data_IF_887379119872
#
_entry.id   IF_887379119872
#
_cell.length_a   1.000
_cell.length_b   1.000
_cell.length_c   1.000
_cell.angle_alpha   90.00
_cell.angle_beta   90.00
_cell.angle_gamma   90.00
#
_symmetry.space_group_name_H-M   'P 1'
#
loop_
_entity.id
_entity.type
_entity.pdbx_description
1 polymer ?
#
# COMPACT_ATOMS: atom_id res chain seq x y z
N UNK A 1 -11.83 0.18 -23.87
CA UNK A 1 -11.93 -0.76 -22.52
C UNK A 1 -10.26 -0.90 -22.02
N UNK A 2 -9.36 -1.20 -22.97
CA UNK A 2 -7.91 -1.29 -22.72
C UNK A 2 -7.30 -0.17 -21.82
N UNK A 3 -7.92 1.30 -22.52
CA UNK A 3 -7.30 2.48 -21.75
C UNK A 3 -7.76 2.40 -20.63
N UNK A 4 -8.59 2.14 -19.83
CA UNK A 4 -9.26 2.00 -18.58
C UNK A 4 -8.45 1.25 -17.41
N UNK A 5 -7.98 -0.24 -18.10
CA UNK A 5 -7.47 -1.30 -17.65
C UNK A 5 -5.90 -0.58 -17.25
N UNK A 6 -5.35 0.09 -18.44
CA UNK A 6 -4.09 0.93 -17.83
C UNK A 6 -3.85 1.53 -16.95
N UNK A 7 -5.17 2.76 -17.02
CA UNK A 7 -5.06 3.55 -16.06
C UNK A 7 -5.21 2.96 -14.85
N UNK A 8 -6.16 2.14 -14.36
CA UNK A 8 -6.32 1.18 -13.28
C UNK A 8 -5.50 0.67 -12.67
N UNK A 9 -4.15 0.20 -13.69
CA UNK A 9 -3.59 -0.62 -13.50
C UNK A 9 -1.91 0.63 -12.55
N UNK A 10 -1.75 1.43 -13.89
CA UNK A 10 -0.95 2.38 -13.84
C UNK A 10 -1.42 3.47 -12.13
N UNK A 11 -2.51 3.75 -11.72
CA UNK A 11 -2.78 3.90 -10.50
C UNK A 11 -2.19 3.28 -9.52
N UNK A 12 -2.79 1.72 -8.97
CA UNK A 12 -2.06 1.16 -8.18
C UNK A 12 -0.54 1.10 -8.32
N UNK A 13 -0.09 0.20 -9.53
CA UNK A 13 1.71 0.70 -9.64
C UNK A 13 2.29 1.70 -9.13
N UNK A 14 1.40 2.75 -9.47
CA UNK A 14 2.05 4.45 -8.93
C UNK A 14 1.63 4.80 -7.17
N UNK A 15 0.82 4.32 -6.51
CA UNK A 15 0.37 4.48 -5.39
C UNK A 15 1.31 3.38 -4.30
N UNK A 16 1.47 1.99 -4.97
CA UNK A 16 2.39 1.28 -4.36
C UNK A 16 4.19 1.59 -4.49
N UNK A 17 4.58 2.20 -5.70
CA UNK A 17 5.75 2.55 -6.04
C UNK A 17 6.44 3.71 -5.57
N UNK A 18 4.69 4.47 -4.93
CA UNK A 18 5.11 5.51 -4.35
C UNK A 18 5.97 5.44 -2.70
N UNK A 19 4.38 4.70 -2.43
CA UNK A 19 5.10 3.86 -1.02
C UNK A 19 6.89 3.25 -0.68
N UNK A 20 6.67 2.21 -1.66
CA UNK A 20 7.99 1.48 -1.52
C UNK A 20 9.06 2.56 -1.88
N UNK A 21 8.83 3.25 -2.57
CA UNK A 21 10.13 4.63 -2.77
C UNK A 21 10.40 5.65 -1.87
N UNK A 22 9.42 5.67 -0.66
CA UNK A 22 9.70 6.47 0.49
C UNK A 22 10.39 5.34 2.11
N UNK A 23 10.05 4.88 1.72
CA UNK A 23 11.27 3.29 2.52
C UNK A 23 12.38 3.55 1.91
N UNK A 24 13.02 3.20 0.53
CA UNK A 24 13.98 2.97 0.09
C UNK A 24 14.58 4.35 0.43
N UNK A 25 13.74 5.47 0.04
CA UNK A 25 14.75 7.13 -0.17
C UNK A 25 15.21 7.35 1.21
N UNK A 26 14.31 6.54 2.49
CA UNK A 26 14.80 6.93 3.76
C UNK A 26 15.57 5.78 4.55
N UNK A 27 15.52 5.05 3.74
CA UNK A 27 16.98 4.16 3.92
C UNK A 27 18.31 4.25 3.70
N UNK A 28 18.01 4.78 2.22
CA UNK A 28 19.76 5.13 1.89
C UNK A 28 19.68 6.50 2.56
N UNK A 29 18.83 7.66 3.43
CA UNK A 29 19.14 8.62 4.01
C UNK A 29 20.13 8.34 5.86
N UNK A 30 19.12 7.25 5.97
CA UNK A 30 19.86 6.32 7.27
C UNK A 30 21.34 5.97 7.07
N UNK A 31 21.66 5.55 6.17
CA UNK A 31 22.70 4.91 5.95
C UNK A 31 22.52 3.40 4.78
N UNK A 32 21.77 2.86 5.23
CA UNK A 32 21.25 1.53 5.00
C UNK A 32 21.14 1.11 3.52
N UNK A 33 21.44 -0.19 3.18
CA UNK A 33 21.79 -0.24 1.80
C UNK A 33 20.34 -0.87 1.25
N UNK A 34 19.63 -0.93 -0.12
CA UNK A 34 18.83 -0.81 -1.05
C UNK A 34 19.25 -2.11 -2.15
N UNK A 35 18.10 -3.29 -1.22
CA UNK A 35 19.03 -3.87 -2.68
C UNK A 35 18.12 -3.83 -4.42
N UNK A 36 16.82 -3.66 -3.79
CA UNK A 36 15.85 -3.55 -4.63
C UNK A 36 14.25 -3.04 -4.42
N UNK A 37 14.11 -2.24 -5.37
CA UNK A 37 12.67 -2.23 -5.14
C UNK A 37 11.74 -2.64 -5.92
N UNK A 38 10.89 -3.56 -5.63
CA UNK A 38 9.73 -4.40 -6.08
C UNK A 38 8.37 -4.22 -6.26
N UNK A 39 7.96 -3.66 -7.50
CA UNK A 39 5.96 -3.93 -7.74
C UNK A 39 5.73 -4.78 -7.86
N UNK A 40 4.65 -5.24 -7.35
CA UNK A 40 4.07 -6.47 -7.36
C UNK A 40 5.05 -7.89 -7.00
N UNK A 41 4.25 -8.59 -7.36
CA UNK A 41 5.21 -10.23 -6.77
C UNK A 41 5.18 -11.49 -8.25
N UNK A 42 5.50 -12.38 -7.83
CA UNK A 42 6.22 -13.41 -9.10
C UNK A 42 6.70 -13.16 -10.05
N UNK A 43 6.78 -13.91 -11.19
CA UNK A 43 7.72 -13.73 -12.13
C UNK A 43 7.86 -11.99 -12.62
N UNK A 44 9.43 -11.97 -12.67
CA UNK A 44 9.84 -10.29 -12.89
C UNK A 44 8.97 -9.84 -14.70
N UNK A 45 8.64 -9.14 -14.69
CA UNK A 45 8.30 -8.65 -16.22
C UNK A 45 9.03 -7.50 -16.64
N UNK A 46 9.18 -6.69 -15.68
CA UNK A 46 10.32 -5.64 -16.28
C UNK A 46 11.15 -5.21 -15.03
N UNK A 47 12.68 -4.37 -15.76
CA UNK A 47 13.48 -4.42 -14.70
C UNK A 47 13.93 -3.27 -15.24
N UNK A 48 14.31 -1.86 -14.57
CA UNK A 48 14.46 -0.26 -14.56
C UNK A 48 15.69 -0.03 -12.98
N UNK A 49 16.00 0.68 -13.60
CA UNK A 49 17.40 1.55 -12.18
C UNK A 49 16.71 2.46 -12.18
N UNK A 50 16.44 3.01 -10.83
CA UNK A 50 16.15 4.51 -10.24
C UNK A 50 17.78 5.10 -9.32
N UNK A 51 18.34 5.90 -10.08
CA UNK A 51 19.28 6.45 -9.89
C UNK A 51 19.47 7.42 -8.11
N UNK A 52 19.78 7.16 -7.16
CA UNK A 52 20.11 7.97 -6.24
C UNK A 52 21.67 8.55 -6.07
N UNK A 53 21.52 9.13 -4.76
CA UNK A 53 22.97 10.08 -4.19
C UNK A 53 24.04 8.79 -3.96
N UNK A 54 23.64 7.58 -3.29
CA UNK A 54 24.26 6.99 -3.10
C UNK A 54 24.45 5.22 -4.02
N UNK A 55 23.85 5.36 -5.12
CA UNK A 55 23.51 4.44 -6.44
C UNK A 55 22.92 4.40 -7.28
N UNK A 56 22.72 3.11 -7.82
CA UNK A 56 21.71 2.71 -8.54
C UNK A 56 20.91 1.67 -7.72
N UNK A 57 19.45 1.97 -7.72
CA UNK A 57 18.52 1.20 -6.73
C UNK A 57 17.73 0.38 -8.08
N UNK A 58 17.96 -0.89 -8.20
CA UNK A 58 17.06 -1.95 -9.37
C UNK A 58 15.72 -1.69 -8.91
N UNK A 59 14.66 -1.46 -9.93
CA UNK A 59 13.66 -1.03 -9.65
C UNK A 59 12.61 -2.07 -10.77
N UNK A 60 11.90 -2.96 -10.24
CA UNK A 60 11.23 -4.50 -10.51
C UNK A 60 9.65 -4.42 -10.94
N UNK A 61 9.58 -4.12 -11.99
CA UNK A 61 8.11 -4.82 -11.89
C UNK A 61 7.54 -5.99 -12.52
N UNK A 62 6.78 -6.84 -10.94
CA UNK A 62 6.61 -8.50 -11.65
C UNK A 62 4.96 -8.59 -11.75
N UNK A 63 4.66 -10.14 -12.51
CA UNK A 63 3.26 -10.18 -12.72
C UNK A 63 2.22 -9.85 -12.31
N UNK A 64 2.26 -10.40 -10.97
CA UNK A 64 0.94 -10.17 -10.32
C UNK A 64 1.10 -8.63 -9.50
N UNK A 65 0.56 -7.36 -9.44
CA UNK A 65 0.15 -6.20 -9.26
C UNK A 65 0.07 -5.83 -7.82
N UNK A 66 0.06 -7.44 -6.99
CA UNK A 66 -0.47 -7.20 -5.51
C UNK A 66 0.88 -6.42 -4.56
N UNK A 67 0.38 -5.04 -4.24
CA UNK A 67 1.41 -4.60 -3.51
C UNK A 67 3.06 -4.67 -3.76
N UNK A 68 4.04 -4.72 -3.09
CA UNK A 68 5.32 -3.98 -3.37
C UNK A 68 6.07 -4.43 -2.32
N UNK A 69 7.39 -4.48 -2.04
CA UNK A 69 8.34 -4.30 -1.32
C UNK A 69 9.58 -3.49 -1.65
N UNK A 70 10.51 -2.98 -0.53
CA UNK A 70 11.61 -2.63 -0.69
C UNK A 70 12.52 -3.23 -0.04
N UNK A 71 13.06 -3.85 -0.67
CA UNK A 71 14.33 -4.74 -0.11
C UNK A 71 15.74 -4.11 0.68
N UNK A 72 15.34 -3.84 1.66
CA UNK A 72 16.18 -2.85 2.58
C UNK A 72 17.16 -3.62 3.89
N UNK A 73 18.49 -3.69 3.58
CA UNK A 73 18.88 -4.54 5.08
C UNK A 73 18.59 -3.36 6.32
N UNK A 74 17.65 -3.73 7.21
CA UNK A 74 17.43 -3.17 8.06
C UNK A 74 18.54 -3.11 9.67
N UNK A 75 19.03 -4.66 9.56
CA UNK A 75 19.98 -4.53 10.54
C UNK A 75 21.23 -3.11 10.31
N UNK A 76 21.44 -3.08 9.38
CA UNK A 76 22.79 -2.02 8.87
C UNK A 76 22.09 -0.81 9.43
N UNK A 77 21.10 -0.20 9.47
CA UNK A 77 20.04 0.86 9.73
C UNK A 77 19.99 1.23 11.90
N UNK A 78 20.13 2.04 12.44
CA UNK A 78 20.52 2.68 13.50
C UNK A 78 18.83 2.37 14.38
N UNK A 79 19.06 1.94 15.42
CA UNK A 79 17.55 2.05 16.07
C UNK A 79 16.92 2.80 15.89
N UNK A 80 16.91 3.74 16.52
CA UNK A 80 16.48 6.00 16.25
C UNK A 80 15.91 5.67 14.80
N UNK A 81 17.03 5.67 13.60
CA UNK A 81 16.16 5.53 12.35
C UNK A 81 15.31 4.77 11.82
N UNK A 82 15.04 3.60 12.39
CA UNK A 82 13.81 2.60 12.46
C UNK A 82 12.78 2.99 11.91
N UNK A 83 12.31 3.92 13.44
CA UNK A 83 10.92 4.13 13.32
C UNK A 83 10.23 5.39 12.36
N UNK A 84 10.84 6.34 12.20
CA UNK A 84 10.88 7.09 10.89
C UNK A 84 11.49 6.31 9.53
N UNK A 85 12.22 5.60 9.16
CA UNK A 85 11.80 4.64 7.74
C UNK A 85 10.82 4.29 7.35
N UNK A 86 10.00 3.56 8.87
CA UNK A 86 9.15 2.54 8.45
C UNK A 86 7.75 3.46 8.62
N UNK A 87 7.62 4.58 9.15
CA UNK A 87 6.88 5.67 8.44
C UNK A 87 6.44 6.32 7.39
N UNK A 88 8.10 6.40 6.71
CA UNK A 88 8.15 7.00 5.25
C UNK A 88 7.13 6.62 3.92
N UNK A 89 6.94 5.04 3.79
CA UNK A 89 5.71 5.21 2.99
C UNK A 89 4.73 5.38 3.63
N UNK A 90 3.86 5.18 4.52
CA UNK A 90 2.31 5.73 4.86
C UNK A 90 2.32 7.23 4.95
N UNK A 91 3.12 7.75 5.57
CA UNK A 91 3.40 8.95 4.96
C UNK A 91 3.61 9.66 3.84
N UNK A 92 4.42 9.46 2.79
CA UNK A 92 4.28 9.68 1.68
C UNK A 92 3.31 9.67 0.88
N UNK A 93 2.35 8.49 0.94
CA UNK A 93 0.94 8.07 0.76
C UNK A 93 0.05 9.23 1.40
N UNK A 94 -0.39 9.48 2.32
CA UNK A 94 -1.08 10.43 2.96
C UNK A 94 -0.97 11.81 2.16
N UNK A 95 0.46 11.95 2.63
CA UNK A 95 1.15 13.22 1.66
C UNK A 95 0.42 13.65 0.03
N UNK A 96 0.78 12.30 -0.83
CA UNK A 96 0.46 12.85 -1.68
C UNK A 96 -1.13 12.74 -2.28
N UNK A 97 -1.66 11.55 -1.23
CA UNK A 97 -3.16 11.70 -1.26
C UNK A 97 -4.20 12.60 -0.80
N UNK A 98 -3.62 13.61 -0.08
CA UNK A 98 -4.19 14.70 0.70
C UNK A 98 -4.93 15.77 -0.42
N UNK A 99 -3.74 16.22 -1.19
CA UNK A 99 -3.60 17.13 -2.28
C UNK A 99 -4.90 16.81 -3.38
N UNK A 100 -4.48 15.65 -3.45
CA UNK A 100 -5.02 15.06 -4.75
C UNK A 100 -6.75 15.22 -4.38
N UNK A 101 -6.85 14.63 -2.92
CA UNK A 101 -8.60 14.52 -2.53
C UNK A 101 -9.03 15.91 -2.24
N UNK A 102 -8.47 16.92 -2.38
CA UNK A 102 -8.64 17.96 -2.12
C UNK A 102 -8.79 18.90 -3.35
N UNK A 103 -8.26 18.92 -4.12
CA UNK A 103 -8.12 19.32 -5.27
C UNK A 103 -9.16 19.33 -6.66
N UNK A 104 -9.99 17.72 -6.64
CA UNK A 104 -11.40 18.03 -7.38
C UNK A 104 -12.59 18.59 -6.40
N UNK A 105 -12.50 19.87 -5.97
CA UNK A 105 -13.93 20.22 -5.82
C UNK A 105 -14.88 20.44 -6.66
N UNK A 106 -15.97 19.86 -6.88
CA UNK A 106 -16.71 19.69 -7.71
C UNK A 106 -17.76 18.50 -7.87
N UNK A 107 -17.15 17.82 -8.25
CA UNK A 107 -17.62 16.62 -8.68
C UNK A 107 -18.32 15.79 -7.65
N UNK A 108 -19.73 15.74 -7.79
CA UNK A 108 -20.50 14.65 -6.88
C UNK A 108 -19.78 13.77 -6.64
N UNK A 109 -19.88 13.31 -4.91
CA UNK A 109 -19.37 11.63 -4.36
C UNK A 109 -19.88 10.62 -5.77
N UNK A 110 -19.02 9.95 -5.79
CA UNK A 110 -19.44 9.07 -6.71
C UNK A 110 -20.87 8.31 -6.11
N UNK A 111 -21.68 8.40 -6.65
CA UNK A 111 -23.22 7.17 -5.89
C UNK A 111 -22.76 5.90 -5.23
N UNK A 112 -22.27 6.05 -4.12
CA UNK A 112 -22.59 4.62 -3.90
C UNK A 112 -23.78 4.04 -3.79
N UNK A 113 -23.88 3.34 -5.14
CA UNK A 113 -25.12 2.28 -5.08
C UNK A 113 -25.67 2.31 -4.20
N UNK A 114 -27.15 2.16 -4.08
CA UNK A 114 -27.65 2.71 -2.46
C UNK A 114 -28.03 0.99 -1.45
N UNK A 115 -27.01 0.33 -2.02
CA UNK A 115 -27.79 -1.21 -1.28
C UNK A 115 -26.43 -1.75 -0.17
N UNK A 116 -25.56 -1.02 0.01
CA UNK A 116 -23.99 -1.96 0.72
C UNK A 116 -23.18 -0.61 1.19
N UNK A 117 -23.64 -1.08 2.70
CA UNK A 117 -22.90 -0.66 3.71
C UNK A 117 -21.20 0.02 3.63
N UNK A 118 -20.72 0.80 4.05
CA UNK A 118 -19.25 1.45 4.02
C UNK A 118 -18.58 -0.02 4.46
N UNK A 119 -18.08 -1.42 3.80
CA UNK A 119 -17.88 -2.19 4.08
C UNK A 119 -15.95 -2.10 3.71
N UNK A 120 -15.24 -2.14 4.26
CA UNK A 120 -13.77 -2.49 3.82
C UNK A 120 -13.81 -2.83 2.24
N UNK A 121 -13.37 -2.26 1.31
CA UNK A 121 -13.38 -2.16 0.23
C UNK A 121 -12.41 -3.31 0.02
N UNK A 122 -13.46 -4.59 -0.17
CA UNK A 122 -12.37 -5.93 -1.01
C UNK A 122 -11.39 -5.27 -1.92
N UNK A 123 -10.52 -5.87 -2.49
CA UNK A 123 -9.65 -5.61 -3.82
C UNK A 123 -10.43 -5.53 -5.05
N UNK A 124 -11.24 -6.49 -5.27
CA UNK A 124 -12.74 -5.82 -6.41
C UNK A 124 -13.03 -5.00 -6.45
N UNK A 125 -13.82 -4.66 -4.81
CA UNK A 125 -14.52 -3.30 -4.93
C UNK A 125 -13.57 -2.12 -5.40
N UNK A 126 -12.31 -1.98 -4.72
CA UNK A 126 -11.04 -1.09 -5.34
C UNK A 126 -11.01 -1.04 -7.06
N UNK A 127 -10.67 -2.37 -7.66
CA UNK A 127 -10.88 -2.21 -8.93
C UNK A 127 -11.50 -1.71 -9.27
N UNK A 128 -12.91 -1.97 -9.30
CA UNK A 128 -13.96 -1.94 -9.69
C UNK A 128 -14.61 -0.35 -9.51
N UNK A 129 -14.16 0.57 -8.75
CA UNK A 129 -13.89 1.69 -8.40
C UNK A 129 -13.20 2.61 -9.34
N UNK A 130 -12.21 2.03 -9.13
CA UNK A 130 -10.96 2.30 -9.81
C UNK A 130 -11.24 2.47 -12.21
N UNK A 131 -11.51 1.22 -12.01
CA UNK A 131 -11.97 1.02 -13.82
C UNK A 131 -13.41 1.79 -14.05
N UNK A 132 -14.42 2.15 -12.55
CA UNK A 132 -15.50 3.13 -13.29
C UNK A 132 -14.99 4.72 -12.81
N UNK A 133 -14.16 4.85 -12.45
CA UNK A 133 -13.77 6.23 -12.14
C UNK A 133 -12.81 6.74 -13.52
N UNK A 134 -11.92 5.57 -14.03
CA UNK A 134 -11.27 5.73 -15.21
C UNK A 134 -12.10 5.86 -16.36
N UNK A 135 -13.70 5.33 -16.28
CA UNK A 135 -14.81 5.62 -17.30
C UNK A 135 -15.34 7.15 -17.37
N UNK A 136 -14.91 8.00 -16.10
CA UNK A 136 -15.98 9.33 -16.01
C UNK A 136 -14.73 10.49 -16.43
N UNK A 137 -13.71 10.34 -16.05
CA UNK A 137 -12.53 10.98 -16.69
C UNK A 137 -11.30 11.33 -15.73
N UNK A 138 -10.44 12.12 -16.22
CA UNK A 138 -9.14 12.57 -15.18
C UNK A 138 -9.69 12.89 -13.70
N UNK A 139 -10.62 13.91 -13.47
CA UNK A 139 -10.97 14.48 -12.29
C UNK A 139 -11.44 13.22 -11.45
N UNK A 140 -12.20 12.40 -11.64
CA UNK A 140 -12.41 10.93 -10.94
C UNK A 140 -11.22 10.31 -10.80
N UNK A 141 -10.18 9.82 -11.57
CA UNK A 141 -9.61 9.12 -11.01
C UNK A 141 -8.34 10.03 -10.07
N UNK A 142 -8.36 10.94 -10.46
CA UNK A 142 -6.94 11.89 -9.45
C UNK A 142 -7.97 12.02 -8.05
N UNK A 143 -9.58 11.93 -7.68
CA UNK A 143 -9.83 12.49 -6.24
C UNK A 143 -10.07 10.82 -6.23
N UNK A 144 -10.13 9.71 -6.51
CA UNK A 144 -10.06 8.23 -6.27
C UNK A 144 -8.60 7.75 -6.11
N UNK A 145 -7.86 8.15 -6.93
CA UNK A 145 -6.16 8.08 -6.49
C UNK A 145 -5.54 8.51 -5.14
N UNK A 146 -6.03 9.70 -4.72
CA UNK A 146 -6.20 10.70 -3.64
C UNK A 146 -6.45 9.69 -2.47
N UNK A 147 -7.90 8.95 -3.05
CA UNK A 147 -8.73 8.48 -1.50
C UNK A 147 -7.94 7.26 -1.36
N UNK A 148 -7.72 6.50 -2.22
CA UNK A 148 -6.36 5.36 -2.42
C UNK A 148 -4.89 5.59 -1.93
N UNK A 149 -4.48 6.63 -1.72
CA UNK A 149 -3.19 7.35 -1.30
C UNK A 149 -3.07 7.42 0.21
N UNK A 150 -4.39 8.04 0.67
CA UNK A 150 -4.72 7.79 2.08
C UNK A 150 -5.23 6.89 2.21
N UNK A 151 -5.96 5.88 1.86
CA UNK A 151 -5.87 5.20 2.54
C UNK A 151 -5.31 3.83 2.69
N UNK A 152 -4.32 3.95 2.20
CA UNK A 152 -3.14 2.78 1.71
C UNK A 152 -2.51 3.47 2.93
N UNK A 153 -2.37 4.82 3.44
CA UNK A 153 -0.64 5.13 4.44
C UNK A 153 -1.51 4.90 5.83
N UNK A 154 -3.06 5.59 6.26
CA UNK A 154 -3.65 4.47 7.07
C UNK A 154 -3.38 3.96 7.41
N UNK A 155 -3.73 2.80 6.56
CA UNK A 155 -4.22 1.33 6.96
C UNK A 155 -2.36 0.74 7.37
N UNK A 156 -1.75 0.79 6.37
CA UNK A 156 -0.30 0.60 7.04
C UNK A 156 0.19 1.31 8.25
N UNK A 157 -0.73 2.33 8.73
CA UNK A 157 -0.22 2.87 10.36
C UNK A 157 -0.59 2.11 11.23
N UNK A 158 -1.53 1.36 10.71
CA UNK A 158 -2.47 0.22 11.73
C UNK A 158 -1.23 -0.47 12.56
N UNK A 159 -1.48 -0.91 14.00
CA UNK A 159 -0.28 -1.58 14.66
C UNK A 159 -0.77 -3.10 14.79
N UNK A 160 -0.12 -3.52 13.29
CA UNK A 160 -0.74 -4.72 12.85
C UNK A 160 -0.11 -5.23 11.91
N UNK A 161 1.24 -6.73 12.11
CA UNK A 161 1.89 -7.11 11.66
C UNK A 161 1.28 -7.85 10.52
N UNK A 162 1.61 -7.42 9.41
CA UNK A 162 2.73 -7.58 8.54
C UNK A 162 2.77 -6.06 8.21
N UNK A 163 1.65 -5.18 8.46
CA UNK A 163 2.27 -3.80 8.04
C UNK A 163 2.98 -3.03 8.77
N UNK A 164 3.21 -1.55 8.20
CA UNK A 164 4.36 -0.73 8.50
C UNK A 164 4.10 -0.40 10.15
N UNK A 165 2.53 -0.35 10.84
CA UNK A 165 2.13 0.15 11.83
C UNK A 165 2.86 -1.13 12.96
N UNK A 166 2.32 -2.25 12.23
CA UNK A 166 2.78 -3.87 13.19
C UNK A 166 4.57 -3.20 13.20
N UNK A 167 5.38 -3.36 12.41
CA UNK A 167 7.10 -3.16 12.80
C UNK A 167 7.13 -2.17 13.31
N UNK A 168 6.49 -0.80 13.25
CA UNK A 168 6.69 0.47 13.97
C UNK A 168 6.55 -0.09 15.38
N UNK A 169 5.69 -0.61 15.82
CA UNK A 169 5.29 -0.88 16.84
C UNK A 169 6.28 -2.01 17.79
N UNK A 170 6.50 -3.09 17.27
CA UNK A 170 7.52 -4.07 17.57
C UNK A 170 9.02 -3.15 17.81
N UNK A 171 9.90 -2.60 16.94
CA UNK A 171 10.60 -1.08 16.49
C UNK A 171 10.19 -0.46 18.58
N UNK A 172 9.02 0.16 18.44
CA UNK A 172 8.94 1.10 19.49
C UNK A 172 9.66 -0.28 20.71
N UNK A 173 8.63 -1.40 20.65
CA UNK A 173 9.08 -2.27 21.96
C UNK A 173 10.35 -2.57 22.78
N UNK A 174 11.11 -3.05 21.31
CA UNK A 174 12.13 -3.31 21.32
C UNK A 174 13.15 -1.58 22.10
N UNK A 175 13.11 -0.44 22.11
CA UNK A 175 13.37 0.13 22.19
C UNK A 175 13.09 0.43 23.90
N UNK A 176 11.61 0.06 24.03
CA UNK A 176 11.30 -0.17 25.36
C UNK A 176 12.25 -1.43 26.33
N UNK A 177 12.81 -2.03 25.72
CA UNK A 177 13.23 -3.31 26.44
C UNK A 177 12.48 -4.56 26.62
N UNK A 178 11.55 -4.51 25.61
CA UNK A 178 10.52 -5.36 25.61
C UNK A 178 10.73 -7.18 25.02
N UNK A 179 10.81 -7.86 25.88
CA UNK A 179 11.66 -9.28 25.71
C UNK A 179 10.96 -9.67 24.27
N UNK A 180 11.86 -10.27 23.45
CA UNK A 180 11.96 -10.77 21.95
C UNK A 180 10.84 -11.78 22.12
N UNK A 181 10.66 -12.40 23.38
CA UNK A 181 9.25 -13.64 23.01
C UNK A 181 7.48 -12.70 23.08
N UNK A 182 7.98 -11.45 23.73
CA UNK A 182 6.49 -11.11 23.96
C UNK A 182 6.34 -10.19 22.17
N UNK A 183 7.39 -9.69 21.50
CA UNK A 183 7.85 -9.19 20.70
C UNK A 183 7.08 -10.03 19.40
N UNK A 184 7.62 -11.56 19.39
CA UNK A 184 6.97 -12.59 18.39
C UNK A 184 5.66 -12.87 18.65
N UNK A 185 4.99 -12.80 20.27
CA UNK A 185 4.05 -13.32 20.42
C UNK A 185 2.92 -12.04 19.64
N UNK A 186 3.01 -10.65 20.12
CA UNK A 186 2.28 -9.22 19.44
C UNK A 186 2.32 -9.82 17.84
N UNK A 187 3.19 -9.85 17.19
CA UNK A 187 3.69 -10.42 15.73
C UNK A 187 2.67 -11.52 15.25
N UNK A 188 2.98 -12.46 15.66
CA UNK A 188 2.18 -14.30 15.81
C UNK A 188 0.27 -13.51 15.93
N UNK A 189 0.27 -12.67 16.99
CA UNK A 189 -1.33 -12.74 16.85
C UNK A 189 -1.74 -11.66 16.01
N UNK A 190 -0.95 -10.60 15.65
CA UNK A 190 -1.42 -9.52 15.16
C UNK A 190 -1.35 -10.15 13.27
N UNK A 191 -0.51 -10.97 12.96
CA UNK A 191 -0.39 -11.38 11.85
C UNK A 191 -1.64 -12.42 11.54
N UNK A 192 -1.97 -13.10 12.69
CA UNK A 192 -3.39 -14.16 12.57
C UNK A 192 -4.38 -13.17 12.54
N UNK A 193 -5.26 -11.98 13.22
CA UNK A 193 -5.68 -11.00 12.78
C UNK A 193 -6.27 -10.29 11.80
N UNK A 194 -4.38 -10.39 10.99
CA UNK A 194 -4.20 -9.57 9.18
C UNK A 194 -5.17 -10.62 8.19
N UNK A 195 -4.32 -12.02 8.78
CA UNK A 195 -4.38 -13.23 7.87
C UNK A 195 -6.05 -13.09 7.95
N UNK A 196 -6.37 -13.09 8.86
CA UNK A 196 -8.39 -13.23 8.84
C UNK A 196 -9.13 -12.34 8.33
N UNK A 197 -8.63 -10.72 8.14
CA UNK A 197 -8.71 -9.83 7.90
C UNK A 197 -8.96 -10.29 6.24
N UNK A 198 -8.54 -10.07 6.05
CA UNK A 198 -7.61 -10.46 4.14
C UNK A 198 -8.53 -11.44 3.94
N UNK A 199 -8.65 -12.99 4.49
CA UNK A 199 -9.42 -13.96 4.09
C UNK A 199 -11.31 -13.57 4.15
N UNK A 200 -11.81 -12.70 4.97
CA UNK A 200 -12.69 -11.63 5.16
C UNK A 200 -13.23 -11.36 4.37
N UNK A 201 -12.43 -10.06 3.67
CA UNK A 201 -12.11 -9.28 2.58
C UNK A 201 -12.52 -10.38 1.39
N UNK A 202 -11.80 -10.87 1.36
CA UNK A 202 -11.71 -12.28 -0.05
C UNK A 202 -13.16 -12.76 0.33
N UNK A 203 -13.66 -13.17 1.05
CA UNK A 203 -15.09 -13.74 1.25
C UNK A 203 -16.14 -13.32 1.10
N UNK A 204 -15.95 -11.64 1.52
CA UNK A 204 -16.64 -10.69 1.06
C UNK A 204 -16.96 -10.48 -0.61
N UNK A 205 -15.97 -10.60 -1.15
CA UNK A 205 -15.48 -9.97 -2.66
C UNK A 205 -16.14 -11.63 -2.91
N UNK A 206 -16.15 -12.49 -3.07
CA UNK A 206 -16.52 -14.17 -3.63
C UNK A 206 -17.73 -13.55 -3.56
N UNK A 207 -18.63 -13.47 -2.49
CA UNK A 207 -19.83 -13.34 -2.02
C UNK A 207 -20.50 -12.56 -2.88
N UNK A 208 -19.81 -11.29 -3.39
CA UNK A 208 -20.61 -10.31 -4.12
C UNK A 208 -20.78 -10.76 -5.30
N UNK A 209 -19.59 -11.08 -6.42
CA UNK A 209 -19.59 -11.85 -7.32
C UNK A 209 -20.72 -12.91 -7.88
N UNK A 210 -20.73 -13.90 -6.85
CA UNK A 210 -21.84 -14.71 -6.87
C UNK A 210 -23.42 -14.20 -7.09
N UNK A 211 -23.42 -13.21 -6.08
CA UNK A 211 -24.74 -12.08 -6.18
C UNK A 211 -24.93 -11.56 -7.47
N UNK A 212 -24.22 -11.29 -8.22
CA UNK A 212 -24.23 -9.74 -9.45
C UNK A 212 -24.60 -11.46 -10.91
N UNK A 213 -24.03 -12.44 -10.66
CA UNK A 213 -24.41 -13.81 -11.69
C UNK A 213 -25.67 -14.36 -11.25
N UNK A 214 -26.51 -14.50 -9.92
CA UNK A 214 -27.70 -14.66 -9.73
C UNK A 214 -28.97 -14.02 -9.94
N UNK A 215 -28.71 -12.44 -10.86
CA UNK A 215 -29.60 -11.78 -11.42
C UNK A 215 -28.83 -11.18 -12.49
#
# INVERSE_FOLDING_TARGET
MWRRVLTTAGVIGATVALHEAAHAVMAVRAGGKVKEIGVGFGPQIARSKLRTKSGEIPVVVRALPFGGYAAIDVDQIPPDRRIPLLLAGPLANIAAGLPLMLSVRGEAPMPLDGDRRVGVAGFIGTVSALLRAAGRGPAAVLQLTGAINVGLGLMNLLPIYPLDGGHVAIAYMERRGVPKSVRMTFARLTSAIFLWLVQAALLADIRRLRRQSSN
#
